data_IF_680556201840
#
_entry.id   IF_680556201840
#
_cell.length_a   1.000
_cell.length_b   1.000
_cell.length_c   1.000
_cell.angle_alpha   90.00
_cell.angle_beta   90.00
_cell.angle_gamma   90.00
#
_symmetry.space_group_name_H-M   'P 1'
#
loop_
_entity.id
_entity.type
_entity.pdbx_description
1 polymer ?
#
# COMPACT_ATOMS: atom_id res chain seq x y z
N UNK A 1 15.73 -5.38 19.75
CA UNK A 1 16.72 -5.22 18.24
C UNK A 1 15.97 -4.08 17.70
N UNK A 2 16.45 -2.81 17.39
CA UNK A 2 16.73 -1.64 16.94
C UNK A 2 17.05 -2.30 15.58
N UNK A 3 15.91 -2.08 14.47
CA UNK A 3 17.06 -2.75 13.65
C UNK A 3 17.48 -0.89 12.79
N UNK A 4 18.42 -1.49 11.89
CA UNK A 4 19.42 -0.21 11.04
C UNK A 4 18.29 0.00 10.00
N UNK A 5 18.23 2.02 10.28
CA UNK A 5 17.01 2.65 9.10
C UNK A 5 17.41 1.96 7.83
N UNK A 6 18.57 1.88 7.20
CA UNK A 6 19.19 1.41 6.39
C UNK A 6 18.69 -0.20 6.04
N UNK A 7 18.78 -1.04 6.86
CA UNK A 7 18.24 -2.55 6.70
C UNK A 7 16.45 -2.39 6.68
N UNK A 8 15.84 -1.63 7.41
CA UNK A 8 14.80 -1.20 7.30
C UNK A 8 14.20 -0.62 5.79
N UNK A 9 14.80 0.54 5.44
CA UNK A 9 14.58 0.91 4.19
C UNK A 9 14.44 0.08 2.85
N UNK A 10 15.44 -1.12 2.84
CA UNK A 10 16.13 -1.80 2.06
C UNK A 10 15.10 -2.98 2.11
N UNK A 11 14.38 -3.27 2.96
CA UNK A 11 13.17 -4.12 3.62
C UNK A 11 11.80 -4.25 3.24
N UNK A 12 11.68 -2.62 3.53
CA UNK A 12 10.79 -1.94 2.30
C UNK A 12 10.84 -1.95 0.68
N UNK A 13 11.80 -1.64 0.29
CA UNK A 13 12.13 -1.84 -1.22
C UNK A 13 11.73 -3.27 -2.01
N UNK A 14 12.75 -4.27 -0.87
CA UNK A 14 12.45 -5.74 -1.07
C UNK A 14 11.36 -6.08 -1.03
N UNK A 15 10.40 -5.57 -0.76
CA UNK A 15 8.83 -5.65 -0.20
C UNK A 15 8.01 -5.27 -1.38
N UNK A 16 8.21 -3.84 -2.14
CA UNK A 16 7.70 -3.20 -3.40
C UNK A 16 8.21 -4.42 -4.62
N UNK A 17 9.60 -3.97 -4.58
CA UNK A 17 10.04 -5.25 -5.86
C UNK A 17 8.91 -6.82 -6.06
N UNK A 18 9.20 -7.55 -4.57
CA UNK A 18 7.98 -8.59 -4.77
C UNK A 18 6.67 -7.83 -5.23
N UNK A 19 6.14 -6.88 -4.88
CA UNK A 19 4.28 -6.27 -5.21
C UNK A 19 4.91 -6.26 -6.85
N UNK A 20 5.55 -5.61 -7.62
CA UNK A 20 5.66 -5.28 -8.52
C UNK A 20 5.67 -6.66 -8.88
N UNK A 21 6.54 -8.15 -8.70
CA UNK A 21 6.35 -8.93 -9.73
C UNK A 21 4.92 -9.61 -9.34
N UNK A 22 4.54 -9.67 -8.35
CA UNK A 22 2.93 -10.35 -7.77
C UNK A 22 1.79 -9.85 -8.92
N UNK A 23 1.30 -8.35 -8.90
CA UNK A 23 0.96 -7.39 -9.91
C UNK A 23 0.65 -7.56 -11.02
N UNK A 24 2.54 -7.55 -11.61
CA UNK A 24 2.76 -7.90 -12.88
C UNK A 24 2.79 -9.29 -13.66
N UNK A 25 2.51 -10.20 -13.16
CA UNK A 25 2.07 -11.81 -13.43
C UNK A 25 0.94 -11.71 -13.81
N UNK A 26 0.28 -10.65 -12.93
CA UNK A 26 -1.55 -11.34 -13.03
C UNK A 26 -2.09 -10.24 -14.19
N UNK A 27 -1.25 -10.30 -15.29
CA UNK A 27 -1.59 -9.43 -16.24
C UNK A 27 -3.16 -9.70 -16.91
N UNK A 28 -3.45 -10.98 -17.06
CA UNK A 28 -4.63 -11.22 -17.95
C UNK A 28 -6.44 -10.56 -16.94
N UNK A 29 -5.85 -10.37 -16.06
CA UNK A 29 -6.91 -9.22 -14.92
C UNK A 29 -6.70 -7.88 -15.01
N UNK A 30 -7.50 -7.47 -16.57
CA UNK A 30 -7.51 -5.64 -16.62
C UNK A 30 -7.08 -4.93 -15.17
N UNK A 31 -7.90 -5.10 -14.20
CA UNK A 31 -8.12 -4.35 -12.80
C UNK A 31 -7.10 -4.52 -11.95
N UNK A 32 -6.36 -5.97 -11.69
CA UNK A 32 -4.54 -5.78 -11.42
C UNK A 32 -3.93 -5.25 -12.37
N UNK A 33 -3.61 -5.46 -13.56
CA UNK A 33 -2.71 -4.39 -14.40
C UNK A 33 -2.76 -2.89 -14.15
N UNK A 34 -4.21 -2.62 -14.07
CA UNK A 34 -4.14 -1.21 -13.94
C UNK A 34 -3.55 -0.62 -12.38
N UNK A 35 -3.74 -1.39 -11.07
CA UNK A 35 -3.45 -1.31 -10.20
C UNK A 35 -1.57 -1.69 -9.93
N UNK A 36 -0.78 -1.98 -10.65
CA UNK A 36 0.13 -2.05 -11.14
C UNK A 36 0.76 -0.84 -11.28
N UNK A 37 -0.44 0.63 -12.15
CA UNK A 37 0.14 1.68 -12.82
C UNK A 37 -0.07 2.52 -11.04
N UNK A 38 -0.68 2.11 -10.02
CA UNK A 38 -0.85 2.81 -9.09
C UNK A 38 0.25 2.81 -8.32
N UNK A 39 0.51 1.38 -8.05
CA UNK A 39 1.83 0.87 -7.76
C UNK A 39 3.31 1.97 -7.80
N UNK A 40 3.38 1.69 -9.32
CA UNK A 40 4.54 2.54 -10.19
C UNK A 40 4.26 4.42 -9.45
N UNK A 41 3.14 4.68 -9.22
CA UNK A 41 3.43 6.03 -9.11
C UNK A 41 3.29 5.99 -7.90
N UNK A 42 2.96 5.91 -6.87
CA UNK A 42 3.28 5.40 -5.23
C UNK A 42 4.92 5.39 -5.19
N UNK A 43 5.79 4.59 -5.82
CA UNK A 43 7.11 4.08 -5.77
C UNK A 43 8.04 5.26 -6.66
N UNK A 44 7.47 6.13 -7.95
CA UNK A 44 8.28 7.46 -8.16
C UNK A 44 7.48 8.48 -7.48
N UNK A 45 6.51 8.37 -5.88
CA UNK A 45 7.17 10.06 -5.42
C UNK A 45 7.42 9.18 -4.01
N UNK A 46 8.20 8.42 -4.41
CA UNK A 46 9.70 7.92 -2.72
C UNK A 46 8.59 7.12 -1.90
N UNK A 47 7.64 6.60 -2.10
CA UNK A 47 7.13 5.55 -0.73
C UNK A 47 7.24 4.40 -0.88
N UNK A 48 8.34 3.49 -1.64
CA UNK A 48 8.81 2.74 -1.48
C UNK A 48 9.86 2.30 -0.43
N UNK A 49 10.44 3.84 0.21
CA UNK A 49 11.27 4.13 0.96
C UNK A 49 10.72 4.43 2.63
N UNK A 50 9.38 4.27 1.90
CA UNK A 50 8.66 4.60 3.72
C UNK A 50 7.78 3.57 4.21
N UNK A 51 7.11 2.68 3.43
CA UNK A 51 6.65 2.00 3.25
C UNK A 51 6.85 0.69 2.95
N UNK A 52 6.51 -0.42 4.04
CA UNK A 52 6.37 -1.59 3.33
C UNK A 52 5.11 -1.83 2.37
N UNK A 53 5.41 -2.90 1.44
CA UNK A 53 4.21 -3.31 0.46
C UNK A 53 3.61 -4.68 0.94
N UNK A 54 2.90 -5.08 0.51
CA UNK A 54 2.12 -6.25 1.05
C UNK A 54 0.48 -6.35 -0.19
N UNK A 55 -0.23 -7.41 0.19
CA UNK A 55 -1.46 -7.98 -0.26
C UNK A 55 -2.13 -8.59 0.55
N UNK A 56 -3.53 -8.50 0.02
CA UNK A 56 -4.63 -9.40 0.60
C UNK A 56 -5.45 -9.92 -0.21
N UNK A 57 -5.51 -11.08 -0.73
CA UNK A 57 -6.23 -11.49 -2.41
C UNK A 57 -5.38 -10.50 -3.12
N UNK A 58 -6.33 -10.01 -3.99
CA UNK A 58 -6.21 -9.03 -4.86
C UNK A 58 -6.15 -7.54 -4.71
N UNK A 59 -5.83 -7.35 -3.45
CA UNK A 59 -5.77 -5.36 -2.84
C UNK A 59 -3.94 -5.62 -2.92
N UNK A 60 -3.96 -4.40 -2.37
CA UNK A 60 -2.71 -3.83 -2.57
C UNK A 60 -2.35 -2.96 -1.07
N UNK A 61 -1.33 -3.29 0.03
CA UNK A 61 -1.29 -2.68 1.12
C UNK A 61 0.24 -2.34 1.15
N UNK A 62 -0.65 -0.91 1.94
CA UNK A 62 1.13 -0.48 2.53
C UNK A 62 0.58 -0.37 3.72
N UNK A 63 1.86 0.14 4.67
CA UNK A 63 1.76 -0.26 5.89
C UNK A 63 2.79 0.05 6.55
N UNK A 64 3.57 0.70 8.07
CA UNK A 64 4.49 0.58 8.37
C UNK A 64 5.38 -0.28 9.74
N UNK A 65 4.97 -1.62 8.91
CA UNK A 65 5.53 -2.40 9.92
C UNK A 65 6.80 -2.80 9.17
N UNK A 66 7.66 -3.35 9.82
CA UNK A 66 9.11 -3.92 8.89
C UNK A 66 8.62 -5.25 9.14
N UNK A 67 7.91 -6.26 9.55
CA UNK A 67 7.80 -7.51 9.74
C UNK A 67 6.55 -8.35 8.35
N UNK A 68 6.34 -9.49 8.10
CA UNK A 68 5.71 -9.81 7.35
C UNK A 68 4.21 -10.32 8.62
N UNK A 69 3.16 -10.17 7.48
CA UNK A 69 2.48 -10.32 8.64
C UNK A 69 1.52 -9.11 9.78
N UNK A 70 0.81 -8.30 8.93
CA UNK A 70 0.58 -7.52 9.51
C UNK A 70 -0.57 -7.83 10.58
N UNK A 71 -0.55 -7.11 12.11
CA UNK A 71 -1.27 -7.57 13.18
C UNK A 71 -2.79 -6.54 12.88
N UNK A 72 -3.85 -6.59 13.89
CA UNK A 72 -4.99 -6.15 13.78
C UNK A 72 -4.99 -4.55 13.94
N UNK A 73 -3.74 -4.25 15.15
CA UNK A 73 -3.85 -3.12 15.71
C UNK A 73 -2.62 -2.19 14.94
N UNK A 74 -2.32 -3.05 13.76
CA UNK A 74 -0.92 -1.73 12.86
C UNK A 74 -1.79 -1.08 12.18
N UNK A 75 -1.33 0.29 11.67
CA UNK A 75 -2.17 1.08 11.16
C UNK A 75 -1.41 0.31 9.50
N UNK A 76 -2.68 0.78 8.46
CA UNK A 76 -2.41 0.32 7.23
C UNK A 76 -3.26 0.81 6.04
N UNK A 77 -2.81 1.47 4.91
CA UNK A 77 -3.43 2.19 3.65
C UNK A 77 -3.93 0.67 2.81
N UNK A 78 -5.52 0.59 2.48
CA UNK A 78 -5.62 -0.76 1.74
C UNK A 78 -6.12 -0.32 0.59
N UNK A 79 -5.09 -0.73 -0.52
CA UNK A 79 -6.18 -0.08 -2.02
C UNK A 79 -6.98 -1.84 -2.37
N UNK A 80 -8.13 -1.37 -2.90
CA UNK A 80 -9.00 -2.36 -2.91
C UNK A 80 -9.63 -2.49 -4.71
N UNK A 81 -9.16 -2.61 -5.61
CA UNK A 81 -9.38 -2.55 -7.13
C UNK A 81 -10.99 -2.92 -7.30
N UNK A 82 -11.37 -2.54 -8.03
CA UNK A 82 -12.70 -3.16 -8.68
C UNK A 82 -12.88 -3.25 -9.91
N UNK A 83 -13.61 -4.79 -10.44
CA UNK A 83 -14.09 -4.90 -11.67
C UNK A 83 -14.49 -3.68 -12.64
N UNK A 84 -14.92 -2.91 -12.21
CA UNK A 84 -15.69 -1.69 -13.24
C UNK A 84 -14.58 -0.43 -13.10
N UNK A 85 -12.86 -0.86 -12.65
CA UNK A 85 -11.99 0.54 -12.82
C UNK A 85 -12.02 0.75 -11.36
N UNK A 86 -12.89 1.65 -10.74
CA UNK A 86 -12.92 2.15 -9.82
C UNK A 86 -11.69 1.81 -8.36
N UNK A 87 -11.78 2.35 -7.76
CA UNK A 87 -10.56 1.38 -6.51
C UNK A 87 -10.76 2.19 -5.20
N UNK A 88 -11.48 1.29 -4.22
CA UNK A 88 -11.88 1.53 -2.77
C UNK A 88 -10.41 1.90 -2.19
N UNK A 89 -10.33 3.32 -1.48
CA UNK A 89 -8.88 3.53 -0.54
C UNK A 89 -9.49 3.73 0.36
N UNK A 90 -8.80 2.86 2.32
CA UNK A 90 -9.25 2.73 3.26
C UNK A 90 -7.85 2.94 4.17
N UNK A 91 -8.00 3.78 4.78
CA UNK A 91 -6.94 4.07 5.89
C UNK A 91 -7.81 3.00 7.24
N UNK A 92 -6.44 2.51 8.05
CA UNK A 92 -7.09 1.50 8.84
C UNK A 92 -6.38 1.65 10.00
N UNK A 93 -6.63 1.78 11.10
CA UNK A 93 -5.99 1.40 12.47
C UNK A 93 -6.60 1.67 13.82
N UNK A 94 -6.95 0.16 13.86
CA UNK A 94 -8.27 -0.27 14.96
C UNK A 94 -7.58 0.27 16.35
N UNK A 95 -8.48 0.53 17.78
CA UNK A 95 -9.77 0.46 17.23
C UNK A 95 -10.79 1.81 16.75
N UNK A 96 -10.00 2.53 15.72
CA UNK A 96 -10.43 3.47 15.01
C UNK A 96 -11.33 3.03 14.22
N UNK A 97 -12.22 3.42 14.01
CA UNK A 97 -13.43 3.24 12.53
C UNK A 97 -12.39 3.74 10.90
N UNK A 98 -12.43 3.04 10.48
CA UNK A 98 -11.77 2.98 8.97
C UNK A 98 -12.10 4.41 8.56
N UNK A 99 -11.12 4.81 7.72
CA UNK A 99 -11.04 6.47 6.56
C UNK A 99 -11.46 5.06 5.53
N UNK A 100 -12.81 5.91 4.88
CA UNK A 100 -12.98 4.99 3.64
C UNK A 100 -13.23 6.38 2.03
N UNK A 101 -12.49 6.15 1.30
CA UNK A 101 -12.32 6.58 -0.08
C UNK A 101 -12.98 5.91 -1.09
N UNK A 102 -13.76 6.40 -2.09
CA UNK A 102 -14.02 5.78 -3.70
C UNK A 102 -13.37 7.10 -4.77
N UNK A 103 -12.38 5.91 -5.16
CA UNK A 103 -11.73 6.62 -6.27
C UNK A 103 -12.34 6.19 -7.71
N UNK A 104 -12.60 7.31 -8.80
CA UNK A 104 -13.86 6.91 -9.63
C UNK A 104 -12.72 5.95 -10.46
N UNK A 105 -11.15 6.20 -10.53
CA UNK A 105 -10.25 5.81 -11.43
C UNK A 105 -8.97 5.18 -10.75
N UNK A 106 -8.39 4.12 -11.14
CA UNK A 106 -7.25 3.17 -11.02
C UNK A 106 -5.98 4.14 -10.68
N UNK A 107 -6.30 5.39 -10.06
CA UNK A 107 -4.49 6.37 -10.14
C UNK A 107 -3.87 6.89 -9.18
N UNK A 108 -3.28 7.57 -8.72
CA UNK A 108 -2.94 8.02 -7.29
C UNK A 108 -3.26 9.66 -7.50
N UNK A 109 -4.72 9.88 -7.04
CA UNK A 109 -5.25 11.24 -6.91
C UNK A 109 -4.81 11.65 -5.74
N UNK A 110 -4.65 13.26 -5.34
CA UNK A 110 -4.84 14.31 -4.83
C UNK A 110 -5.50 13.97 -3.26
N UNK A 111 -7.08 12.88 -3.08
CA UNK A 111 -7.46 12.66 -2.18
C UNK A 111 -6.90 11.07 -1.35
N UNK A 112 -6.38 10.46 -1.95
CA UNK A 112 -5.58 9.63 -1.55
C UNK A 112 -4.28 10.30 -0.45
N UNK A 113 -3.64 11.22 -1.12
CA UNK A 113 -2.12 11.94 -0.15
C UNK A 113 -3.06 12.09 1.18
N UNK A 114 -3.77 12.58 1.76
CA UNK A 114 -3.94 12.37 3.40
C UNK A 114 -3.83 11.68 3.77
N UNK A 115 -4.37 10.46 3.38
CA UNK A 115 -4.41 9.04 4.07
C UNK A 115 -2.91 8.30 4.16
N UNK A 116 -2.11 8.68 3.53
CA UNK A 116 -0.86 8.17 2.62
C UNK A 116 0.05 9.32 4.01
N UNK A 117 -0.27 10.52 4.42
CA UNK A 117 0.60 11.42 5.42
C UNK A 117 -0.22 10.61 6.70
N UNK A 118 -1.18 10.22 6.69
CA UNK A 118 -2.00 9.60 7.99
C UNK A 118 -1.08 8.66 8.08
N UNK A 119 -0.63 7.56 7.52
CA UNK A 119 -0.12 6.42 7.61
C UNK A 119 1.69 6.77 8.22
N UNK A 120 2.09 8.05 7.58
CA UNK A 120 3.48 8.47 7.70
C UNK A 120 3.57 8.90 9.11
N UNK A 121 2.54 9.52 9.71
CA UNK A 121 2.50 10.10 10.89
C UNK A 121 2.79 8.92 12.08
N UNK A 122 2.68 7.75 11.63
CA UNK A 122 2.72 6.39 12.53
C UNK A 122 3.89 5.88 12.68
N UNK A 123 4.86 5.56 13.83
CA UNK A 123 5.75 5.11 14.33
C UNK A 123 6.30 3.60 12.97
N UNK A 124 7.20 3.46 13.20
CA UNK A 124 8.06 2.20 12.17
C UNK A 124 7.89 0.91 13.53
N UNK A 125 6.98 -0.22 12.79
CA UNK A 125 6.79 -1.25 14.10
C UNK A 125 7.27 -2.87 13.75
#
# INVERSE_FOLDING_TARGET
MTDNPNQIEQGFLDSWDSMEKVFSAERHLVWLNEMSKVIKQLRERGYDRKFRAGQSLTAFIISRSIRHGLRNDQAKVYFDPRPDGTMRVSYQKRPNPDIVIEVDRMELTPEIEPLLQKLLEQPID
#
